data_IF_394735714437
#
_entry.id   IF_394735714437
#
_cell.length_a   1.000
_cell.length_b   1.000
_cell.length_c   1.000
_cell.angle_alpha   90.00
_cell.angle_beta   90.00
_cell.angle_gamma   90.00
#
_symmetry.space_group_name_H-M   'P 1'
#
loop_
_entity.id
_entity.type
_entity.pdbx_description
1 polymer ?
#
# COMPACT_ATOMS: atom_id res chain seq x y z
N UNK A 1 -4.14 35.77 -15.12
CA UNK A 1 -4.39 34.61 -15.06
C UNK A 1 -2.58 34.35 -14.41
N UNK A 2 -2.61 33.62 -13.00
CA UNK A 2 -1.06 33.38 -13.16
C UNK A 2 -1.17 32.04 -14.16
N UNK A 3 0.40 32.22 -13.67
CA UNK A 3 0.90 31.10 -14.55
C UNK A 3 0.58 29.45 -13.30
N UNK A 4 0.37 28.59 -14.12
CA UNK A 4 0.11 27.46 -13.30
C UNK A 4 1.73 27.37 -13.39
N UNK A 5 2.16 26.50 -12.21
CA UNK A 5 3.63 25.84 -12.04
C UNK A 5 3.67 24.51 -12.54
N UNK A 6 3.53 24.57 -13.86
CA UNK A 6 3.57 23.63 -14.82
C UNK A 6 4.68 22.72 -14.67
N UNK A 7 5.03 22.07 -13.43
CA UNK A 7 6.54 21.31 -13.78
C UNK A 7 6.13 19.72 -14.57
N UNK A 8 6.70 20.16 -15.90
CA UNK A 8 6.75 19.12 -16.73
C UNK A 8 6.90 17.90 -15.93
N UNK A 9 6.16 16.87 -16.18
CA UNK A 9 5.90 15.76 -16.00
C UNK A 9 7.27 15.08 -16.80
N UNK A 10 7.86 15.26 -17.58
CA UNK A 10 9.15 14.60 -17.53
C UNK A 10 10.43 15.07 -17.01
N UNK A 11 10.20 16.42 -16.27
CA UNK A 11 11.76 16.36 -15.47
C UNK A 11 11.21 16.09 -13.89
N UNK A 12 9.97 15.06 -13.85
CA UNK A 12 9.64 14.49 -12.43
C UNK A 12 9.59 13.39 -12.17
N UNK A 13 9.43 12.29 -13.74
CA UNK A 13 9.28 11.11 -13.78
C UNK A 13 10.57 10.44 -13.58
N UNK A 14 11.81 10.99 -13.57
CA UNK A 14 13.61 10.30 -12.84
C UNK A 14 13.25 10.48 -11.65
N UNK A 15 12.77 11.25 -10.79
CA UNK A 15 12.66 11.48 -9.09
C UNK A 15 11.48 10.57 -8.69
N UNK A 16 10.39 10.64 -9.16
CA UNK A 16 9.51 9.61 -8.93
C UNK A 16 9.87 8.24 -8.76
N UNK A 17 10.71 7.75 -9.89
CA UNK A 17 10.93 6.50 -9.95
C UNK A 17 12.36 6.50 -8.93
N UNK A 18 13.12 7.16 -8.92
CA UNK A 18 13.90 7.01 -8.07
C UNK A 18 13.52 6.66 -6.41
N UNK A 19 12.26 7.40 -6.39
CA UNK A 19 11.72 7.65 -4.89
C UNK A 19 11.09 6.31 -4.88
N UNK A 20 10.26 5.84 -6.14
CA UNK A 20 9.89 4.55 -5.72
C UNK A 20 10.65 3.00 -5.86
N UNK A 21 11.74 2.91 -6.16
CA UNK A 21 13.08 2.27 -6.09
C UNK A 21 13.35 2.71 -4.55
N UNK A 22 13.64 3.71 -4.17
CA UNK A 22 14.45 3.75 -3.08
C UNK A 22 13.33 3.22 -1.69
N UNK A 23 11.67 3.05 -1.84
CA UNK A 23 11.15 2.52 -1.03
C UNK A 23 10.89 1.38 -1.42
N UNK A 24 10.74 0.60 -2.51
CA UNK A 24 10.32 -0.80 -2.41
C UNK A 24 11.65 -1.36 -2.12
N UNK A 25 13.21 -0.99 -2.42
CA UNK A 25 14.10 -1.68 -1.76
C UNK A 25 14.20 -1.91 -0.23
N UNK A 26 13.49 -0.41 0.06
CA UNK A 26 13.38 -0.31 2.13
C UNK A 26 12.65 -1.24 2.57
N UNK A 27 11.30 -0.76 2.05
CA UNK A 27 10.21 -2.06 2.16
C UNK A 27 10.74 -3.68 1.96
N UNK A 28 11.38 -3.95 1.04
CA UNK A 28 11.73 -5.37 1.04
C UNK A 28 12.75 -5.85 2.20
N UNK A 29 13.84 -5.23 2.45
CA UNK A 29 14.55 -4.69 3.45
C UNK A 29 14.07 -5.09 5.04
N UNK A 30 13.07 -4.14 5.01
CA UNK A 30 12.23 -3.81 6.14
C UNK A 30 11.29 -5.96 6.63
N UNK A 31 10.50 -5.86 5.52
CA UNK A 31 9.87 -7.00 5.33
C UNK A 31 10.67 -8.27 6.00
N UNK A 32 11.31 -8.34 5.12
CA UNK A 32 12.53 -9.50 5.14
C UNK A 32 12.89 -9.61 6.38
N UNK A 33 13.66 -8.62 7.39
CA UNK A 33 14.32 -8.40 8.77
C UNK A 33 13.51 -8.77 9.76
N UNK A 34 12.41 -7.85 9.45
CA UNK A 34 11.41 -7.79 10.74
C UNK A 34 9.81 -9.29 10.96
N UNK A 35 10.33 -10.03 12.54
CA UNK A 35 9.50 -10.80 12.56
C UNK A 35 8.18 -9.85 13.30
N UNK A 36 8.08 -8.84 13.65
CA UNK A 36 7.04 -8.65 14.30
C UNK A 36 5.96 -7.84 13.24
N UNK A 37 4.73 -8.73 13.39
CA UNK A 37 3.38 -8.52 12.51
C UNK A 37 2.90 -7.30 12.71
N UNK A 38 2.80 -6.81 13.97
CA UNK A 38 1.84 -5.56 14.46
C UNK A 38 3.09 -4.56 13.85
N UNK A 39 3.83 -4.48 13.52
CA UNK A 39 4.68 -3.26 13.30
C UNK A 39 4.72 -3.36 11.70
N UNK A 40 4.62 -4.35 10.98
CA UNK A 40 4.84 -4.92 9.82
C UNK A 40 3.26 -4.12 8.91
N UNK A 41 2.35 -4.66 9.70
CA UNK A 41 1.05 -3.72 9.16
C UNK A 41 0.86 -2.54 9.39
N UNK A 42 1.44 -1.83 10.32
CA UNK A 42 1.63 -0.22 10.79
C UNK A 42 2.07 0.02 9.29
N UNK A 43 3.11 -0.48 9.52
CA UNK A 43 4.16 -0.17 7.99
C UNK A 43 3.79 0.03 6.63
N UNK A 44 2.94 -1.21 6.38
CA UNK A 44 2.28 -1.54 5.08
C UNK A 44 1.04 -0.33 5.23
N UNK A 45 0.44 -0.06 6.18
CA UNK A 45 -0.84 1.16 6.08
C UNK A 45 -0.36 2.59 5.60
N UNK A 46 0.68 2.84 6.40
CA UNK A 46 1.53 4.07 6.07
C UNK A 46 1.99 4.02 4.90
N UNK A 47 2.80 3.03 4.08
CA UNK A 47 3.16 2.68 3.07
C UNK A 47 2.47 2.84 2.08
N UNK A 48 1.00 2.16 1.96
CA UNK A 48 -0.60 2.28 0.69
C UNK A 48 -0.48 3.79 0.99
N UNK A 49 -0.60 4.52 2.49
CA UNK A 49 -1.07 5.79 2.06
C UNK A 49 -0.41 6.77 1.91
N UNK A 50 0.76 6.82 1.89
CA UNK A 50 2.06 7.36 1.52
C UNK A 50 2.03 7.30 0.12
N UNK A 51 2.03 6.07 -0.49
CA UNK A 51 2.11 5.55 -2.02
C UNK A 51 0.55 6.77 -2.40
N UNK A 52 -0.64 6.06 -2.11
CA UNK A 52 -1.81 7.08 -2.48
C UNK A 52 -1.84 8.59 -2.55
N UNK A 53 -1.38 8.88 -1.48
CA UNK A 53 -0.75 10.26 -1.73
C UNK A 53 -0.22 10.70 -2.08
N UNK A 54 1.29 10.67 -2.54
CA UNK A 54 2.59 10.96 -3.37
C UNK A 54 1.47 10.58 -4.88
N UNK A 55 0.87 9.52 -4.89
CA UNK A 55 -0.04 9.47 -6.32
C UNK A 55 -0.95 10.93 -6.50
N UNK A 56 -1.54 11.08 -6.03
CA UNK A 56 -2.95 11.74 -5.70
C UNK A 56 -2.32 13.24 -5.69
N UNK A 57 -1.20 13.78 -5.13
CA UNK A 57 -0.26 14.86 -5.31
C UNK A 57 -0.12 15.86 -6.83
N UNK A 58 0.85 13.92 -7.27
CA UNK A 58 1.16 13.87 -8.89
C UNK A 58 0.08 14.46 -9.51
N UNK A 59 -0.96 13.80 -9.48
CA UNK A 59 -2.30 13.88 -10.65
C UNK A 59 -2.90 15.73 -10.11
N UNK A 60 -2.69 15.88 -9.17
CA UNK A 60 -3.45 17.58 -8.70
C UNK A 60 -2.14 18.27 -9.74
N UNK A 61 -0.87 18.44 -9.17
CA UNK A 61 0.36 18.96 -9.71
C UNK A 61 0.50 19.20 -11.44
N UNK A 62 0.15 18.30 -12.24
CA UNK A 62 -0.38 18.17 -13.66
C UNK A 62 -1.31 19.08 -13.98
N UNK A 63 -1.96 19.69 -13.14
CA UNK A 63 -3.15 20.34 -13.62
C UNK A 63 -4.62 19.65 -13.97
N UNK A 64 -4.86 18.21 -13.65
CA UNK A 64 -5.76 17.62 -13.63
C UNK A 64 -6.83 18.01 -13.55
N UNK A 65 -8.23 17.71 -14.76
CA UNK A 65 -9.16 18.25 -14.48
C UNK A 65 -9.86 17.64 -13.00
N UNK A 66 -11.27 18.52 -12.65
CA UNK A 66 -11.44 17.74 -11.08
C UNK A 66 -11.90 16.56 -11.00
N UNK A 67 -12.92 16.83 -12.24
CA UNK A 67 -14.02 14.94 -11.98
C UNK A 67 -12.52 14.05 -12.46
N UNK A 68 -11.19 13.76 -12.81
CA UNK A 68 -10.33 12.82 -12.98
C UNK A 68 -9.83 13.04 -11.76
N UNK A 69 -9.50 14.05 -10.98
CA UNK A 69 -8.88 13.98 -9.81
C UNK A 69 -10.07 13.22 -8.58
N UNK A 70 -11.08 13.63 -8.65
CA UNK A 70 -12.75 12.68 -8.02
C UNK A 70 -12.26 11.15 -8.54
N UNK A 71 -12.91 11.25 -9.89
CA UNK A 71 -11.96 9.53 -10.01
C UNK A 71 -10.77 8.77 -9.35
N UNK A 72 -9.65 9.06 -9.50
CA UNK A 72 -8.46 8.89 -9.46
C UNK A 72 -8.99 9.21 -7.41
N UNK A 73 -9.10 9.56 -7.06
CA UNK A 73 -9.20 9.30 -5.43
C UNK A 73 -10.10 7.84 -5.09
N UNK A 74 -11.61 8.02 -6.25
CA UNK A 74 -12.18 6.92 -5.53
C UNK A 74 -11.77 5.42 -5.93
N UNK A 75 -10.63 5.33 -7.51
CA UNK A 75 -9.90 4.38 -7.44
C UNK A 75 -8.94 3.80 -6.48
N UNK A 76 -8.18 5.07 -5.88
CA UNK A 76 -7.38 4.55 -4.93
C UNK A 76 -7.90 4.12 -3.46
N UNK A 77 -8.95 4.80 -3.20
CA UNK A 77 -9.72 4.73 -1.76
C UNK A 77 -10.45 3.12 -2.14
N UNK A 78 -10.74 2.59 -3.17
CA UNK A 78 -11.32 1.32 -3.05
C UNK A 78 -9.84 0.13 -3.22
N UNK A 79 -8.85 0.83 -4.48
CA UNK A 79 -7.67 -0.13 -4.14
C UNK A 79 -7.29 -0.39 -2.89
N UNK A 80 -7.01 0.66 -2.03
CA UNK A 80 -6.47 0.79 -1.31
C UNK A 80 -6.75 -0.23 0.27
N UNK A 81 -8.04 0.20 0.51
CA UNK A 81 -9.12 -0.89 0.96
C UNK A 81 -9.02 -2.29 0.77
N UNK A 82 -8.74 -2.48 -0.62
CA UNK A 82 -9.21 -4.13 -0.86
C UNK A 82 -7.53 -4.62 -0.79
N UNK A 83 -6.89 -3.84 -1.10
CA UNK A 83 -5.55 -4.66 -0.65
C UNK A 83 -4.91 -4.63 1.02
N UNK A 84 -5.95 -3.55 2.04
CA UNK A 84 -5.47 -4.18 3.30
C UNK A 84 -6.09 -5.13 3.59
N UNK A 85 -7.56 -5.38 2.82
CA UNK A 85 -8.24 -6.48 3.54
C UNK A 85 -8.02 -7.95 2.76
N UNK A 86 -6.86 -7.52 1.86
CA UNK A 86 -6.38 -8.87 1.19
C UNK A 86 -4.81 -9.29 1.90
N UNK A 87 -4.28 -8.31 2.38
CA UNK A 87 -2.93 -8.72 2.97
C UNK A 87 -3.18 -9.20 4.20
N UNK A 88 -2.47 -10.38 4.39
CA UNK A 88 -2.65 -10.30 6.11
C UNK A 88 -0.85 -10.78 6.49
N UNK A 89 -0.70 -10.67 7.74
CA UNK A 89 1.13 -10.69 8.53
C UNK A 89 0.63 -12.04 9.16
N UNK A 90 1.27 -13.05 9.44
CA UNK A 90 1.36 -14.52 10.41
C UNK A 90 1.81 -13.58 11.95
N UNK A 91 1.34 -13.59 12.66
CA UNK A 91 2.17 -13.48 14.41
C UNK A 91 2.45 -14.13 14.60
N UNK A 92 2.93 -15.66 14.26
CA UNK A 92 3.50 -16.43 14.80
C UNK A 92 4.82 -16.58 14.13
N UNK A 93 4.98 -16.13 12.97
CA UNK A 93 6.35 -16.41 12.02
C UNK A 93 6.69 -14.92 11.33
N UNK A 94 5.96 -14.04 11.55
CA UNK A 94 6.00 -12.46 10.67
C UNK A 94 5.94 -12.91 9.29
N UNK A 95 5.60 -13.89 8.63
CA UNK A 95 5.24 -13.80 6.96
C UNK A 95 4.49 -13.43 6.72
N UNK A 96 4.76 -12.35 5.21
CA UNK A 96 3.50 -11.75 4.83
C UNK A 96 3.09 -12.51 3.60
N UNK A 97 1.59 -12.41 3.23
CA UNK A 97 1.07 -13.52 2.56
C UNK A 97 0.27 -12.39 1.91
N UNK A 98 -0.01 -12.53 0.25
CA UNK A 98 -0.85 -11.81 -0.03
C UNK A 98 -1.50 -13.02 -1.20
N UNK A 99 -3.06 -12.58 -1.58
CA UNK A 99 -3.18 -13.94 -2.74
C UNK A 99 -2.89 -13.36 -3.46
N UNK A 100 -2.32 -14.70 -3.83
CA UNK A 100 -2.26 -15.27 -5.24
C UNK A 100 -2.81 -15.28 -6.10
N UNK A 101 -4.17 -15.41 -6.23
CA UNK A 101 -5.54 -15.43 -6.99
C UNK A 101 -6.56 -14.45 -7.46
N UNK A 102 -6.21 -13.66 -6.19
CA UNK A 102 -6.53 -12.05 -5.95
C UNK A 102 -8.16 -12.66 -5.79
N UNK A 103 -8.73 -13.38 -4.91
CA UNK A 103 -10.12 -14.10 -4.70
C UNK A 103 -10.35 -13.88 -3.39
N UNK A 104 -9.60 -14.97 -2.86
CA UNK A 104 -9.83 -15.10 -1.18
C UNK A 104 -8.28 -14.34 -0.33
N UNK A 105 -8.15 -13.73 0.99
CA UNK A 105 -7.76 -13.74 1.91
C UNK A 105 -6.92 -15.07 2.76
N UNK A 106 -5.85 -15.48 2.54
CA UNK A 106 -5.25 -16.50 2.83
C UNK A 106 -5.43 -17.14 4.58
N UNK A 107 -5.95 -17.92 4.60
CA UNK A 107 -6.57 -18.45 5.98
C UNK A 107 -5.23 -19.20 6.68
N UNK A 108 -4.28 -19.66 6.13
CA UNK A 108 -3.20 -20.67 6.75
C UNK A 108 -1.62 -19.99 6.34
N UNK A 109 -0.81 -20.02 6.84
CA UNK A 109 0.86 -19.35 6.63
C UNK A 109 1.03 -20.45 6.01
N UNK A 110 1.87 -20.37 5.13
CA UNK A 110 2.89 -21.39 4.34
C UNK A 110 4.08 -21.59 4.62
N UNK A 111 4.52 -20.80 5.74
CA UNK A 111 5.92 -20.59 6.48
C UNK A 111 5.48 -21.33 7.42
N UNK A 112 4.77 -21.95 8.56
CA UNK A 112 4.68 -22.31 9.97
C UNK A 112 3.49 -23.30 10.01
N UNK A 113 2.57 -23.04 8.78
CA UNK A 113 0.91 -23.42 8.87
C UNK A 113 0.28 -22.99 10.25
N UNK A 114 0.86 -21.73 10.93
CA UNK A 114 -0.42 -21.24 11.61
C UNK A 114 -1.48 -20.80 10.41
N UNK A 115 -2.92 -20.64 11.49
CA UNK A 115 -3.96 -19.97 11.31
C UNK A 115 -4.11 -18.20 10.94
N UNK A 116 -4.28 -17.52 10.17
CA UNK A 116 -4.20 -16.31 9.70
C UNK A 116 -5.60 -15.48 10.42
N UNK A 117 -6.22 -16.56 10.22
CA UNK A 117 -7.70 -15.98 10.90
C UNK A 117 -7.61 -15.13 12.00
N UNK A 118 -6.82 -15.30 13.10
CA UNK A 118 -6.92 -14.29 14.10
C UNK A 118 -7.15 -12.84 13.98
N UNK A 119 -6.89 -12.57 12.95
CA UNK A 119 -7.30 -10.93 12.83
C UNK A 119 -8.84 -10.38 13.10
N UNK A 120 -9.26 -11.60 13.28
CA UNK A 120 -11.16 -11.43 13.34
C UNK A 120 -11.18 -10.66 14.57
N UNK A 121 -12.19 -9.29 15.09
CA UNK A 121 -11.83 -9.00 16.46
C UNK A 121 -12.85 -9.33 17.56
N UNK A 122 -12.50 -9.56 18.53
CA UNK A 122 -12.73 -10.61 19.63
C UNK A 122 -14.73 -10.83 19.88
N UNK A 123 -15.11 -11.85 19.19
CA UNK A 123 -16.54 -12.02 19.70
C UNK A 123 -16.67 -11.67 20.91
N UNK A 124 -17.35 -10.77 20.82
CA UNK A 124 -18.12 -10.91 22.53
C UNK A 124 -19.27 -11.38 22.39
N UNK A 125 -19.09 -12.86 23.39
CA UNK A 125 -20.31 -13.93 23.97
C UNK A 125 -21.20 -13.23 25.16
#
# INVERSE_FOLDING_TARGET
MPPSPDLPLDDLMPWLFALWVAVGLAALAFFRHTRNARLKRGVWIALMLGADAVFLGVVWATGAPWYFFALALGVVAIGTRRSLAMTRFCDACGGNHFPMDGQTAPTTCRHCGADLQAARPPTVH
#
